data_IF_573521477354
#
_entry.id   IF_573521477354
#
_cell.length_a   1.000
_cell.length_b   1.000
_cell.length_c   1.000
_cell.angle_alpha   90.00
_cell.angle_beta   90.00
_cell.angle_gamma   90.00
#
_symmetry.space_group_name_H-M   'P 1'
#
loop_
_entity.id
_entity.type
_entity.pdbx_description
1 polymer ?
#
# COMPACT_ATOMS: atom_id res chain seq x y z
N UNK A 1 14.88 -21.43 10.08
CA UNK A 1 15.68 -20.29 9.06
C UNK A 1 15.02 -20.41 7.51
N UNK A 2 14.50 -19.03 7.27
CA UNK A 2 14.18 -18.67 5.58
C UNK A 2 14.48 -17.25 6.08
N UNK A 3 15.64 -16.96 5.67
CA UNK A 3 16.21 -15.50 5.37
C UNK A 3 15.61 -15.87 3.74
N UNK A 4 14.28 -15.79 3.64
CA UNK A 4 14.00 -14.84 1.61
C UNK A 4 14.05 -13.33 2.19
N UNK A 5 14.71 -12.85 1.53
CA UNK A 5 14.58 -11.24 1.46
C UNK A 5 13.21 -10.89 0.68
N UNK A 6 12.39 -10.84 1.06
CA UNK A 6 10.85 -11.06 0.74
C UNK A 6 11.16 -9.48 -0.16
N UNK A 7 11.33 -9.80 -1.42
CA UNK A 7 11.01 -8.67 -2.41
C UNK A 7 9.85 -7.58 -2.24
N UNK A 8 9.34 -7.16 -1.21
CA UNK A 8 8.15 -6.55 -0.79
C UNK A 8 7.88 -5.82 -2.70
N UNK A 9 6.47 -5.70 -2.71
CA UNK A 9 6.12 -4.98 -4.15
C UNK A 9 6.61 -3.77 -3.45
N UNK A 10 6.63 -2.58 -5.03
CA UNK A 10 6.83 -1.28 -4.90
C UNK A 10 5.73 -0.67 -4.97
N UNK A 11 5.12 -0.08 -4.16
CA UNK A 11 3.46 0.12 -4.38
C UNK A 11 3.72 1.97 -4.36
N UNK A 12 4.88 2.16 -4.38
CA UNK A 12 5.09 3.83 -4.50
C UNK A 12 4.54 4.65 -5.50
N UNK A 13 4.05 5.72 -5.61
CA UNK A 13 3.04 6.52 -6.29
C UNK A 13 3.73 6.68 -7.69
N UNK A 14 2.62 5.98 -8.53
CA UNK A 14 3.13 6.00 -9.75
C UNK A 14 2.19 7.29 -10.66
N UNK A 15 2.24 7.72 -11.98
CA UNK A 15 1.35 8.81 -12.60
C UNK A 15 -0.21 7.73 -12.92
N UNK A 16 -1.02 8.17 -12.66
CA UNK A 16 -2.23 7.54 -13.29
C UNK A 16 -1.91 7.12 -15.16
N UNK A 17 -2.64 6.24 -15.52
CA UNK A 17 -2.72 5.81 -17.07
C UNK A 17 -1.31 6.22 -17.58
N UNK A 18 0.03 5.31 -16.89
CA UNK A 18 1.72 5.46 -17.38
C UNK A 18 1.42 3.76 -18.07
N UNK A 19 0.60 2.77 -17.66
CA UNK A 19 0.34 1.77 -18.39
C UNK A 19 -0.65 1.18 -19.20
N UNK A 20 -0.63 0.73 -20.16
CA UNK A 20 -1.60 -0.04 -20.83
C UNK A 20 -3.01 -0.24 -19.83
N UNK A 21 -2.88 -1.39 -19.06
CA UNK A 21 -3.07 -2.40 -18.27
C UNK A 21 -3.94 -1.21 -17.09
N UNK A 22 -3.33 0.39 -17.25
CA UNK A 22 -4.08 1.14 -16.13
C UNK A 22 -4.44 2.57 -16.77
N UNK A 23 -4.63 2.77 -18.09
CA UNK A 23 -4.78 3.56 -18.64
C UNK A 23 -6.06 3.85 -18.67
N UNK A 24 -7.19 3.43 -18.04
CA UNK A 24 -8.39 4.47 -17.74
C UNK A 24 -8.76 4.73 -15.87
N UNK A 25 -7.67 4.26 -15.64
CA UNK A 25 -7.58 4.55 -14.20
C UNK A 25 -7.16 5.82 -14.17
N UNK A 26 -7.79 6.73 -13.04
CA UNK A 26 -7.94 8.25 -12.82
C UNK A 26 -6.57 8.96 -11.66
N UNK A 27 -6.31 7.63 -10.67
CA UNK A 27 -5.51 7.45 -9.60
C UNK A 27 -4.21 6.24 -9.83
N UNK A 28 -3.72 6.69 -8.83
CA UNK A 28 -2.25 5.94 -8.70
C UNK A 28 -3.68 4.25 -7.97
N UNK A 29 -2.67 3.63 -8.90
CA UNK A 29 -3.30 1.82 -8.73
C UNK A 29 -2.51 0.87 -9.00
N UNK A 30 -2.44 0.27 -8.10
CA UNK A 30 -1.63 -1.11 -7.77
C UNK A 30 -2.35 -2.71 -8.13
N UNK A 31 -2.17 -3.51 -9.34
CA UNK A 31 -2.82 -4.82 -9.42
C UNK A 31 -1.76 -5.61 -8.62
N UNK A 32 -2.48 -6.89 -7.72
CA UNK A 32 -2.07 -7.73 -6.84
C UNK A 32 -3.48 -9.07 -7.89
N UNK A 33 -2.27 -10.13 -7.61
CA UNK A 33 -3.33 -11.25 -7.96
C UNK A 33 -4.07 -11.70 -6.87
N UNK A 34 -4.16 -11.30 -5.87
CA UNK A 34 -5.20 -11.76 -4.54
C UNK A 34 -5.23 -10.38 -3.59
N UNK A 35 -6.50 -10.71 -2.74
CA UNK A 35 -6.80 -9.75 -1.95
C UNK A 35 -5.82 -9.83 -0.72
N UNK A 36 -5.56 -11.08 0.35
CA UNK A 36 -4.61 -11.47 0.80
C UNK A 36 -3.07 -10.68 0.68
N UNK A 37 -2.61 -11.08 -0.55
CA UNK A 37 -1.34 -10.10 -0.56
C UNK A 37 -1.10 -8.83 -0.45
N UNK A 38 -2.11 -8.27 -1.55
CA UNK A 38 -2.83 -6.58 -1.28
C UNK A 38 -3.04 -5.96 0.49
N UNK A 39 -3.68 -6.67 0.93
CA UNK A 39 -3.80 -6.73 2.49
C UNK A 39 -2.80 -6.28 3.19
N UNK A 40 -1.37 -7.08 3.04
CA UNK A 40 -0.49 -7.19 3.92
C UNK A 40 0.27 -6.18 3.80
N UNK A 41 0.01 -6.00 2.25
CA UNK A 41 1.16 -5.28 1.75
C UNK A 41 0.48 -3.33 2.30
N UNK A 42 -0.89 -3.20 2.00
CA UNK A 42 -1.34 -1.90 2.46
C UNK A 42 -1.44 -1.80 4.35
N UNK A 43 -1.40 -3.34 5.12
CA UNK A 43 -1.52 -3.26 6.57
C UNK A 43 0.01 -2.66 6.97
N UNK A 44 1.08 -2.97 5.92
CA UNK A 44 2.87 -2.62 6.32
C UNK A 44 2.74 -1.05 6.16
N UNK A 45 2.32 -0.47 4.75
CA UNK A 45 1.93 0.89 4.65
C UNK A 45 1.72 1.78 5.87
N UNK A 46 0.55 1.05 6.20
CA UNK A 46 -0.50 1.78 7.35
C UNK A 46 0.98 1.71 8.16
N UNK A 47 1.51 0.61 8.95
CA UNK A 47 1.74 0.92 10.00
C UNK A 47 3.06 1.60 9.58
N UNK A 48 3.78 2.03 8.72
CA UNK A 48 4.95 2.49 8.20
C UNK A 48 4.39 4.32 8.38
N UNK A 49 3.72 4.66 8.12
CA UNK A 49 2.38 5.90 7.98
C UNK A 49 2.34 6.40 9.79
N UNK A 50 1.94 5.26 10.25
CA UNK A 50 1.84 5.71 11.69
C UNK A 50 3.26 5.79 12.41
N UNK A 51 4.49 4.89 12.21
CA UNK A 51 5.26 5.12 12.76
C UNK A 51 5.76 6.43 12.33
N UNK A 52 6.14 6.99 11.17
CA UNK A 52 6.82 8.13 10.41
C UNK A 52 5.90 9.58 11.31
N UNK A 53 4.46 9.24 11.34
CA UNK A 53 4.02 10.48 12.03
C UNK A 53 4.47 10.73 13.72
N UNK A 54 4.38 9.10 14.18
CA UNK A 54 5.26 9.33 15.79
C UNK A 54 5.92 10.16 15.99
N UNK A 55 7.36 9.43 14.96
CA UNK A 55 8.74 9.85 14.80
C UNK A 55 8.78 11.37 14.79
N UNK A 56 7.86 11.76 13.98
CA UNK A 56 7.88 13.72 14.40
C UNK A 56 6.43 13.81 14.95
N UNK A 57 6.54 13.36 16.41
CA UNK A 57 5.52 14.11 17.54
C UNK A 57 4.39 14.11 16.48
N UNK A 58 3.63 13.84 15.65
CA UNK A 58 2.27 14.15 15.58
C UNK A 58 1.69 12.87 15.18
N UNK A 59 0.08 12.91 15.56
CA UNK A 59 -0.86 12.55 15.40
C UNK A 59 -1.14 11.85 13.95
N UNK A 60 -1.34 10.58 14.25
CA UNK A 60 -1.89 10.05 12.91
C UNK A 60 -3.40 9.28 13.23
N UNK A 61 -4.30 10.11 12.19
CA UNK A 61 -5.45 10.08 11.95
C UNK A 61 -5.69 8.96 10.72
N UNK A 62 -6.28 7.97 10.99
CA UNK A 62 -7.14 7.22 9.67
C UNK A 62 -8.26 6.98 9.98
N UNK A 63 -8.81 7.18 8.61
CA UNK A 63 -10.41 7.07 8.42
C UNK A 63 -10.41 5.64 7.55
N UNK A 64 -10.84 4.80 8.48
CA UNK A 64 -10.88 3.26 8.25
C UNK A 64 -12.45 2.98 7.58
N UNK A 65 -12.52 2.09 6.13
CA UNK A 65 -13.94 2.13 5.69
C UNK A 65 -14.11 0.87 6.11
N UNK A 66 -15.48 0.07 6.29
CA UNK A 66 -15.39 -1.07 6.47
C UNK A 66 -15.92 -1.82 5.70
N UNK A 67 -15.71 -3.43 5.58
CA UNK A 67 -15.88 -4.25 4.76
C UNK A 67 -14.93 -5.40 4.45
N UNK A 68 -15.56 -6.72 3.96
CA UNK A 68 -14.74 -7.80 3.68
C UNK A 68 -13.63 -7.56 3.00
N UNK A 69 -11.94 -7.59 3.26
CA UNK A 69 -10.94 -7.32 2.77
C UNK A 69 -10.16 -9.02 2.04
#
# INVERSE_FOLDING_TARGET
MKSALEIKPDISYKSAGKFEETRFEKIHNEIFRNSADASIIVAQEIAQLIRSKQEKNKTCVLGLATGSS
#
